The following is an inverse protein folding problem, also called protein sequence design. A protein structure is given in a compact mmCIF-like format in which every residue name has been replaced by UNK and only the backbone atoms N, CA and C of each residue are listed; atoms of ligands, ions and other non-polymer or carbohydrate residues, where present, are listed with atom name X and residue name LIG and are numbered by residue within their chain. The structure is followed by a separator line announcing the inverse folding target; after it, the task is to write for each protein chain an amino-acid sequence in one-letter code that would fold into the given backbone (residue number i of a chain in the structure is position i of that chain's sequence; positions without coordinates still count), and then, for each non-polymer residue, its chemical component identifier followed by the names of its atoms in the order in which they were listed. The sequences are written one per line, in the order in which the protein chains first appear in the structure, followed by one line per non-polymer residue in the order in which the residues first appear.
data_IF_727908942249
#
_entry.id   IF_727908942249
#
_cell.length_a   1.000
_cell.length_b   1.000
_cell.length_c   1.000
_cell.angle_alpha   90.00
_cell.angle_beta   90.00
_cell.angle_gamma   90.00
#
_symmetry.space_group_name_H-M   'P 1'
#
loop_
_entity.id
_entity.type
_entity.pdbx_description
1 polymer ?
#
# COMPACT_ATOMS: atom_id res chain seq x y z
N UNK A 1 19.22 -26.62 0.07
CA UNK A 1 18.38 -25.78 -1.24
C UNK A 1 18.37 -24.88 -1.20
N UNK A 2 19.57 -23.93 -1.82
CA UNK A 2 19.26 -22.50 -2.00
C UNK A 2 18.35 -22.50 -3.43
N UNK A 3 17.30 -22.12 -2.85
CA UNK A 3 16.02 -21.43 -3.47
C UNK A 3 16.21 -20.04 -3.91
N UNK A 4 17.70 -19.98 -5.38
CA UNK A 4 17.97 -19.02 -5.72
C UNK A 4 16.69 -18.03 -6.49
N UNK A 5 16.00 -17.34 -5.46
CA UNK A 5 14.89 -16.71 -5.95
C UNK A 5 15.15 -15.79 -7.19
N UNK A 6 14.95 -15.64 -8.37
CA UNK A 6 15.37 -14.74 -9.91
C UNK A 6 14.77 -13.31 -9.26
N UNK A 7 15.12 -12.68 -8.08
CA UNK A 7 14.53 -11.51 -8.14
C UNK A 7 15.06 -10.35 -9.27
N UNK A 8 14.41 -9.39 -9.68
CA UNK A 8 14.89 -8.34 -10.84
C UNK A 8 15.91 -7.17 -9.24
N UNK A 9 17.00 -7.24 -10.32
CA UNK A 9 17.95 -5.95 -9.25
C UNK A 9 17.44 -4.92 -8.67
N UNK A 10 16.78 -4.66 -9.07
CA UNK A 10 15.52 -3.53 -8.35
C UNK A 10 15.56 -4.19 -7.04
N UNK A 11 14.37 -5.23 -7.10
CA UNK A 11 13.65 -5.62 -5.92
C UNK A 11 14.75 -6.48 -5.15
N UNK A 12 15.83 -6.89 -5.84
CA UNK A 12 17.30 -7.79 -5.14
C UNK A 12 17.59 -6.28 -4.00
N UNK A 13 18.32 -5.12 -4.60
CA UNK A 13 18.34 -4.23 -3.76
C UNK A 13 17.69 -3.90 -2.93
N UNK A 14 16.00 -3.51 -3.01
CA UNK A 14 15.28 -3.57 -2.24
C UNK A 14 14.85 -4.41 -1.09
N UNK A 15 15.16 -5.38 -1.07
CA UNK A 15 14.75 -6.54 -0.19
C UNK A 15 16.47 -6.64 0.86
N UNK A 16 17.33 -6.21 0.51
CA UNK A 16 18.75 -5.76 0.56
C UNK A 16 18.96 -4.76 1.82
N UNK A 17 18.01 -4.17 1.24
CA UNK A 17 17.87 -2.80 2.05
C UNK A 17 16.74 -2.63 3.17
N UNK A 18 16.26 -3.43 3.30
CA UNK A 18 14.92 -3.48 4.17
C UNK A 18 15.36 -4.88 5.00
N UNK A 19 16.16 -5.60 4.77
CA UNK A 19 16.96 -6.64 5.49
C UNK A 19 15.60 -7.83 5.52
N UNK A 20 15.00 -7.60 4.60
CA UNK A 20 13.85 -9.16 4.45
C UNK A 20 13.97 -10.28 3.65
N UNK A 21 15.25 -10.51 2.53
CA UNK A 21 15.58 -10.63 1.67
C UNK A 21 15.51 -12.43 2.12
N UNK A 22 16.69 -12.82 2.92
CA UNK A 22 16.75 -13.93 3.87
C UNK A 22 15.67 -14.63 4.57
N UNK A 23 14.62 -13.47 4.75
CA UNK A 23 13.67 -14.40 5.45
C UNK A 23 12.54 -14.79 4.35
N UNK A 24 12.39 -14.19 3.88
CA UNK A 24 11.43 -14.21 2.02
C UNK A 24 11.96 -15.59 2.06
N UNK A 25 13.29 -15.74 1.84
CA UNK A 25 13.79 -16.92 0.75
C UNK A 25 13.68 -18.46 2.18
N UNK A 26 14.04 -18.06 3.10
CA UNK A 26 13.60 -19.42 4.16
C UNK A 26 12.30 -19.15 4.33
N UNK A 27 11.18 -18.38 4.12
CA UNK A 27 9.69 -18.65 3.65
C UNK A 27 9.37 -19.31 3.04
N UNK A 28 9.77 -18.84 1.89
CA UNK A 28 9.68 -19.88 0.71
C UNK A 28 9.54 -21.16 0.51
N UNK A 29 11.08 -20.96 1.10
CA UNK A 29 12.04 -22.91 1.53
C UNK A 29 11.14 -23.74 2.04
N UNK A 30 10.30 -23.00 3.02
CA UNK A 30 9.25 -23.75 3.94
C UNK A 30 7.96 -23.94 3.54
N UNK A 31 7.84 -23.00 3.01
CA UNK A 31 6.40 -23.28 2.56
C UNK A 31 6.38 -24.48 1.23
N UNK A 32 7.69 -24.25 0.53
CA UNK A 32 7.36 -25.46 -0.44
C UNK A 32 7.65 -26.39 0.03
N UNK A 33 8.19 -26.77 0.82
CA UNK A 33 8.44 -28.57 1.52
C UNK A 33 6.86 -28.43 2.19
N UNK A 34 6.26 -28.11 3.06
CA UNK A 34 5.59 -28.30 3.70
C UNK A 34 3.97 -28.56 3.08
N UNK A 35 4.27 -27.71 2.17
CA UNK A 35 2.99 -27.43 1.13
C UNK A 35 1.57 -27.30 2.00
N UNK A 36 1.53 -26.09 2.89
CA UNK A 36 0.28 -26.15 3.63
C UNK A 36 -0.86 -25.73 2.78
N UNK A 37 -1.93 -26.28 3.66
CA UNK A 37 -3.42 -25.80 2.54
C UNK A 37 -4.07 -24.76 2.87
N UNK A 38 -3.53 -24.05 3.92
CA UNK A 38 -3.72 -22.69 4.05
C UNK A 38 -1.96 -21.54 4.24
N UNK A 39 -1.69 -20.77 3.70
CA UNK A 39 -0.48 -20.04 3.15
C UNK A 39 -0.15 -19.03 4.40
N UNK A 40 -1.52 -18.38 4.58
CA UNK A 40 -2.05 -17.49 6.12
C UNK A 40 -1.63 -17.99 7.54
N UNK A 41 -2.09 -19.02 7.48
CA UNK A 41 -1.99 -19.79 8.60
C UNK A 41 -0.45 -20.08 9.01
N UNK A 42 0.20 -20.56 7.86
CA UNK A 42 1.77 -20.99 7.58
C UNK A 42 2.35 -19.97 7.69
N UNK A 43 2.24 -18.52 7.49
CA UNK A 43 3.00 -17.48 7.34
C UNK A 43 2.91 -16.72 8.59
N UNK A 44 1.44 -17.12 9.87
CA UNK A 44 1.27 -16.24 10.91
C UNK A 44 2.11 -17.43 11.88
N UNK A 45 2.10 -18.88 11.48
CA UNK A 45 2.61 -19.62 12.58
C UNK A 45 4.56 -19.93 12.26
N UNK A 46 4.72 -20.05 11.09
CA UNK A 46 6.18 -19.47 11.02
C UNK A 46 6.87 -18.27 11.08
N UNK A 47 6.19 -17.09 11.34
CA UNK A 47 6.69 -15.23 12.01
C UNK A 47 6.66 -15.94 13.34
N UNK A 48 5.44 -16.49 14.17
CA UNK A 48 5.50 -16.36 15.50
C UNK A 48 6.23 -17.70 15.79
N UNK A 49 6.98 -18.29 15.18
CA UNK A 49 8.34 -19.03 15.59
C UNK A 49 9.66 -18.17 15.69
N UNK A 50 10.11 -17.24 15.00
CA UNK A 50 10.82 -16.78 14.67
C UNK A 50 10.91 -15.43 15.61
N UNK A 51 9.95 -14.71 15.66
CA UNK A 51 9.95 -13.77 16.27
C UNK A 51 9.76 -13.65 18.26
N UNK A 52 11.13 -13.51 18.77
CA UNK A 52 11.65 -13.59 19.71
C UNK A 52 10.64 -12.67 20.62
N UNK A 53 9.97 -11.68 20.76
CA UNK A 53 8.45 -11.19 20.94
C UNK A 53 7.66 -11.56 20.51
N UNK A 54 6.31 -11.82 21.44
CA UNK A 54 4.96 -11.71 21.35
C UNK A 54 4.90 -10.30 20.68
N UNK A 55 3.88 -10.01 19.83
CA UNK A 55 3.44 -9.09 18.84
C UNK A 55 2.91 -7.86 19.86
N UNK A 56 3.42 -7.34 20.14
CA UNK A 56 3.06 -5.22 21.19
C UNK A 56 1.58 -5.83 21.24
N UNK A 57 0.80 -5.96 20.28
CA UNK A 57 -0.44 -5.69 19.26
C UNK A 57 -1.31 -6.47 19.01
N UNK A 58 -2.18 -6.73 19.49
CA UNK A 58 -2.74 -8.09 19.21
C UNK A 58 -3.69 -7.86 17.72
N UNK A 59 -3.92 -8.77 17.24
CA UNK A 59 -4.68 -9.37 16.12
C UNK A 59 -5.91 -7.99 15.51
N UNK A 60 -6.38 -8.02 16.58
CA UNK A 60 -7.99 -6.93 16.31
C UNK A 60 -7.62 -5.32 16.46
N UNK A 61 -6.42 -5.12 17.47
CA UNK A 61 -6.12 -4.16 17.05
C UNK A 61 -4.72 -3.52 15.93
N UNK A 62 -4.45 -4.68 15.76
CA UNK A 62 -3.75 -4.34 14.07
C UNK A 62 -4.89 -4.34 13.05
N UNK A 63 -6.14 -4.63 12.89
CA UNK A 63 -6.97 -4.53 12.29
C UNK A 63 -7.47 -3.80 11.92
N UNK A 64 -7.66 -2.94 13.49
CA UNK A 64 -8.53 -2.01 13.40
C UNK A 64 -7.74 -0.53 13.47
N UNK A 65 -6.66 -0.58 13.14
CA UNK A 65 -5.68 0.26 13.16
C UNK A 65 -5.54 0.84 11.36
N UNK A 66 -5.32 -0.65 10.74
CA UNK A 66 -5.70 -0.71 9.05
C UNK A 66 -6.94 -0.20 8.82
N UNK A 67 -8.06 -0.35 9.12
CA UNK A 67 -9.40 -0.25 9.17
C UNK A 67 -9.51 1.52 9.32
N UNK A 68 -8.82 2.02 10.34
CA UNK A 68 -8.49 3.47 10.48
C UNK A 68 -7.65 4.23 9.08
N UNK A 69 -6.69 3.65 8.89
CA UNK A 69 -6.04 4.24 8.03
C UNK A 69 -6.70 4.00 6.94
N UNK A 70 -7.53 3.03 6.40
CA UNK A 70 -8.33 3.11 4.95
C UNK A 70 -8.75 4.05 5.12
N UNK A 71 -9.98 4.27 5.84
CA UNK A 71 -10.66 5.28 6.07
C UNK A 71 -10.44 6.92 6.05
N UNK A 72 -9.12 6.82 6.94
CA UNK A 72 -8.77 8.44 6.39
C UNK A 72 -7.58 8.44 5.19
N UNK A 73 -7.44 7.28 4.32
CA UNK A 73 -7.18 7.60 2.53
C UNK A 73 -8.04 8.01 2.29
N UNK A 74 -9.18 7.00 2.55
CA UNK A 74 -10.45 7.22 1.23
C UNK A 74 -11.10 8.57 1.25
N UNK A 75 -11.14 9.13 2.99
CA UNK A 75 -11.90 10.74 2.63
C UNK A 75 -10.73 11.31 2.27
N UNK A 76 -9.57 11.35 2.35
CA UNK A 76 -8.02 12.62 1.81
C UNK A 76 -8.41 12.52 0.45
N UNK A 77 -8.88 11.70 -0.33
CA UNK A 77 -9.15 11.04 -1.82
C UNK A 77 -10.29 11.80 -2.23
N UNK A 78 -11.42 11.73 -1.57
CA UNK A 78 -12.35 12.52 -1.80
C UNK A 78 -12.67 13.98 -1.71
N UNK A 79 -11.94 14.21 -0.35
CA UNK A 79 -11.53 15.70 -0.68
C UNK A 79 -10.60 15.99 -1.71
N UNK A 80 -9.76 15.95 -1.58
CA UNK A 80 -8.65 16.35 -3.05
C UNK A 80 -9.44 16.25 -4.03
N UNK A 81 -10.55 14.83 -4.67
CA UNK A 81 -11.49 15.15 -5.64
C UNK A 81 -12.29 16.16 -5.97
N UNK A 82 -12.88 16.70 -4.83
CA UNK A 82 -13.97 17.72 -4.59
C UNK A 82 -13.44 18.98 -4.46
N UNK A 83 -12.02 19.18 -3.71
CA UNK A 83 -10.92 20.18 -4.33
C UNK A 83 -10.99 20.84 -5.69
N UNK A 84 -10.36 19.90 -5.97
CA UNK A 84 -10.41 19.94 -7.51
C UNK A 84 -11.53 19.90 -9.16
N UNK A 85 -12.93 19.35 -8.28
CA UNK A 85 -14.24 20.11 -9.04
C UNK A 85 -14.21 21.42 -8.83
N UNK A 86 -13.89 21.61 -7.50
CA UNK A 86 -14.41 23.25 -7.69
C UNK A 86 -13.54 24.08 -8.44
N UNK A 87 -12.05 23.57 -7.99
CA UNK A 87 -11.35 24.97 -8.71
C UNK A 87 -11.17 24.65 -10.61
N UNK A 88 -11.60 23.65 -11.11
CA UNK A 88 -12.31 23.35 -12.24
C UNK A 88 -13.36 24.19 -12.78
N UNK A 89 -14.29 24.20 -11.95
CA UNK A 89 -15.52 24.99 -11.79
C UNK A 89 -15.48 26.07 -11.87
N UNK A 90 -14.78 26.95 -10.80
CA UNK A 90 -13.89 28.30 -10.93
C UNK A 90 -13.31 28.88 -11.84
N UNK A 91 -12.44 27.72 -12.95
CA UNK A 91 -11.50 28.39 -14.01
C UNK A 91 -12.65 28.18 -15.35
N UNK A 92 -13.42 27.09 -15.58
CA UNK A 92 -14.72 27.16 -16.65
C UNK A 92 -15.67 28.45 -16.62
N UNK A 93 -15.78 29.25 -14.92
CA UNK A 93 -16.66 30.16 -14.83
C UNK A 93 -15.89 31.88 -15.55
N UNK A 94 -14.07 31.60 -14.65
CA UNK A 94 -13.68 32.88 -15.66
C UNK A 94 -13.48 33.03 -17.02
N UNK A 95 -13.23 31.72 -17.32
CA UNK A 95 -13.23 31.35 -19.03
C UNK A 95 -14.20 31.86 -19.68
N UNK A 96 -15.59 31.44 -19.14
CA UNK A 96 -17.34 32.41 -19.67
C UNK A 96 -17.18 33.62 -19.52
N UNK A 97 -16.67 34.21 -18.39
CA UNK A 97 -16.88 35.77 -18.45
C UNK A 97 -15.73 36.29 -19.17
N UNK A 98 -14.75 35.91 -19.37
CA UNK A 98 -13.24 36.79 -20.23
C UNK A 98 -13.98 36.77 -21.72
N UNK A 99 -14.65 35.20 -22.46
CA UNK A 99 -15.18 35.26 -23.82
C UNK A 99 -16.11 36.24 -23.58
N UNK A 100 -17.05 36.71 -22.35
CA UNK A 100 -18.53 37.07 -22.63
C UNK A 100 -17.33 38.74 -22.87
N UNK A 101 -16.89 39.19 -22.14
CA UNK A 101 -15.91 40.63 -22.15
C UNK A 101 -15.37 40.84 -23.44
N UNK A 102 -14.83 39.82 -24.04
CA UNK A 102 -14.34 39.92 -25.39
C UNK A 102 -15.02 40.06 -26.23
N UNK A 103 -16.45 39.60 -26.42
CA UNK A 103 -17.48 39.81 -27.11
C UNK A 103 -18.18 41.47 -27.28
N UNK A 104 -18.23 41.95 -26.06
CA UNK A 104 -18.55 43.24 -25.36
C UNK A 104 -17.73 44.64 -26.29
N UNK A 105 -16.30 44.18 -26.70
CA UNK A 105 -15.53 44.89 -26.68
C UNK A 105 -14.66 45.40 -28.21
N UNK A 106 -15.54 43.93 -28.60
CA UNK A 106 -15.37 44.37 -30.66
C UNK A 106 -16.93 44.38 -31.55
#
# INVERSE_FOLDING_TARGET
MDYSLDYSEENREFLERVGVRELLESFVAEAVRQKPHNLYAFMQSWANARCRHPPSITPQQAALKIQCALRQYKARKLMKSRQQAVIAYGQKEQEKERYVRVQIEE
#
